data_IF_003507004664
#
_entry.id   IF_003507004664
#
_cell.length_a   1.000
_cell.length_b   1.000
_cell.length_c   1.000
_cell.angle_alpha   90.00
_cell.angle_beta   90.00
_cell.angle_gamma   90.00
#
_symmetry.space_group_name_H-M   'P 1'
#
loop_
_entity.id
_entity.type
_entity.pdbx_description
1 polymer ?
#
# COMPACT_ATOMS: atom_id res chain seq x y z
N UNK A 1 31.56 -2.59 37.49
CA UNK A 1 30.73 -2.71 35.99
C UNK A 1 30.47 -4.02 35.90
N UNK A 2 29.20 -4.68 36.58
CA UNK A 2 28.61 -5.97 36.04
C UNK A 2 28.62 -5.78 34.69
N UNK A 3 28.64 -6.73 33.97
CA UNK A 3 28.96 -6.75 32.21
C UNK A 3 27.42 -7.40 31.97
N UNK A 4 26.42 -6.89 31.69
CA UNK A 4 25.21 -8.05 31.50
C UNK A 4 25.33 -8.06 30.05
N UNK A 5 25.71 -9.28 29.79
CA UNK A 5 25.73 -10.40 28.72
C UNK A 5 24.23 -10.29 27.99
N UNK A 6 24.23 -9.18 27.22
CA UNK A 6 22.28 -9.39 26.35
C UNK A 6 22.26 -10.75 25.95
N UNK A 7 21.95 -11.24 26.52
CA UNK A 7 21.00 -12.58 26.18
C UNK A 7 20.01 -12.07 24.64
N UNK A 8 20.80 -13.26 23.65
CA UNK A 8 20.67 -13.04 22.42
C UNK A 8 19.37 -14.06 22.46
N UNK A 9 18.37 -13.52 22.12
CA UNK A 9 17.20 -14.21 21.97
C UNK A 9 17.54 -14.58 20.79
N UNK A 10 17.33 -15.75 20.12
CA UNK A 10 16.68 -16.49 19.33
C UNK A 10 16.10 -16.02 17.95
N UNK A 11 17.18 -15.86 16.91
CA UNK A 11 16.31 -15.17 15.92
C UNK A 11 15.43 -15.50 15.43
N UNK A 12 13.65 -14.28 15.65
CA UNK A 12 12.39 -14.73 15.58
C UNK A 12 12.16 -15.72 13.63
N UNK A 13 11.45 -16.34 13.75
CA UNK A 13 10.88 -16.91 12.19
C UNK A 13 10.44 -15.85 11.71
N UNK A 14 10.63 -15.72 10.40
CA UNK A 14 9.81 -14.49 9.49
C UNK A 14 9.07 -15.25 8.62
N UNK A 15 7.80 -15.42 8.15
CA UNK A 15 7.50 -15.65 7.16
C UNK A 15 7.67 -14.70 5.60
N UNK A 16 8.30 -14.88 4.63
CA UNK A 16 8.22 -14.02 3.33
C UNK A 16 7.07 -14.82 2.89
N UNK A 17 5.50 -13.59 2.27
CA UNK A 17 4.88 -14.66 1.24
C UNK A 17 5.09 -13.85 -0.11
N UNK A 18 5.03 -14.72 -1.06
CA UNK A 18 5.02 -14.03 -2.24
C UNK A 18 3.76 -14.48 -2.88
N UNK A 19 2.67 -13.83 -3.10
CA UNK A 19 1.19 -14.30 -4.14
C UNK A 19 1.73 -14.10 -5.57
N UNK A 20 1.37 -15.07 -6.84
CA UNK A 20 2.02 -14.79 -8.02
C UNK A 20 1.18 -15.32 -8.82
N UNK A 21 0.61 -14.46 -9.94
CA UNK A 21 0.03 -14.94 -11.31
C UNK A 21 1.02 -14.29 -12.50
N UNK A 22 0.92 -14.84 -13.08
CA UNK A 22 1.56 -14.77 -14.33
C UNK A 22 3.17 -13.83 -13.99
N UNK A 23 3.85 -14.12 -13.12
CA UNK A 23 5.00 -13.54 -13.25
C UNK A 23 6.39 -13.68 -13.56
N UNK A 24 6.49 -14.46 -14.64
CA UNK A 24 7.55 -14.92 -14.98
C UNK A 24 8.58 -13.90 -15.56
N UNK A 25 8.57 -12.79 -15.83
CA UNK A 25 9.42 -11.90 -16.02
C UNK A 25 10.11 -11.34 -15.02
N UNK A 26 9.36 -11.36 -13.64
CA UNK A 26 10.12 -11.06 -12.86
C UNK A 26 10.82 -11.65 -11.53
N UNK A 27 9.62 -13.04 -11.26
CA UNK A 27 9.75 -13.97 -10.54
C UNK A 27 10.99 -14.84 -9.72
N UNK A 28 12.30 -14.57 -11.04
CA UNK A 28 13.51 -14.80 -10.49
C UNK A 28 13.86 -14.17 -9.68
N UNK A 29 14.28 -12.44 -9.98
CA UNK A 29 14.80 -11.62 -9.69
C UNK A 29 14.07 -11.66 -8.03
N UNK A 30 12.87 -11.85 -7.83
CA UNK A 30 12.02 -11.65 -6.98
C UNK A 30 12.78 -12.61 -5.46
N UNK A 31 12.65 -14.23 -5.89
CA UNK A 31 12.76 -15.42 -5.39
C UNK A 31 14.56 -15.37 -4.99
N UNK A 32 15.51 -14.69 -5.48
CA UNK A 32 16.61 -14.44 -5.30
C UNK A 32 16.96 -13.47 -4.57
N UNK A 33 16.68 -12.21 -4.74
CA UNK A 33 16.15 -11.39 -3.66
C UNK A 33 15.89 -11.81 -2.03
N UNK A 34 15.18 -12.56 -2.07
CA UNK A 34 14.37 -13.44 -0.46
C UNK A 34 15.73 -14.16 -0.18
N UNK A 35 16.28 -15.11 -0.91
CA UNK A 35 17.47 -16.06 -0.64
C UNK A 35 19.36 -15.50 -0.35
N UNK A 36 19.04 -14.32 -0.82
CA UNK A 36 20.21 -13.32 -0.80
C UNK A 36 19.94 -12.43 0.78
N UNK A 37 18.83 -12.48 1.09
CA UNK A 37 18.63 -11.88 2.86
C UNK A 37 19.86 -12.14 3.76
N UNK A 38 20.39 -11.46 4.39
CA UNK A 38 21.52 -11.55 5.56
C UNK A 38 20.86 -11.77 6.90
N UNK A 39 19.54 -12.12 7.16
CA UNK A 39 18.54 -12.63 8.18
C UNK A 39 18.64 -14.35 7.78
N UNK A 40 18.67 -14.99 8.42
CA UNK A 40 18.64 -16.60 7.78
C UNK A 40 17.58 -17.48 8.61
N UNK A 41 16.74 -17.08 9.35
CA UNK A 41 15.55 -17.68 10.07
C UNK A 41 14.54 -17.22 9.85
N UNK A 42 13.91 -17.85 8.26
CA UNK A 42 13.24 -17.52 7.84
C UNK A 42 12.60 -18.51 6.93
N UNK A 43 10.79 -19.25 7.07
CA UNK A 43 10.03 -19.58 5.39
C UNK A 43 9.94 -18.36 4.42
N UNK A 44 10.15 -19.23 3.31
CA UNK A 44 9.44 -18.60 1.82
C UNK A 44 8.26 -19.55 1.85
N UNK A 45 7.16 -18.55 1.06
CA UNK A 45 5.82 -19.12 0.48
C UNK A 45 5.38 -18.35 -0.35
N UNK A 46 5.49 -19.47 -1.55
CA UNK A 46 5.61 -18.71 -3.13
C UNK A 46 3.68 -19.57 -3.19
N UNK A 47 3.04 -18.47 -3.36
CA UNK A 47 1.53 -18.99 -3.50
C UNK A 47 0.98 -18.65 -5.27
N UNK A 48 1.36 -19.87 -5.75
CA UNK A 48 0.95 -19.77 -7.58
C UNK A 48 -0.84 -19.57 -7.68
N UNK A 49 -1.45 -18.71 -8.31
CA UNK A 49 -2.53 -18.18 -8.61
C UNK A 49 -3.29 -18.91 -9.76
N UNK A 50 -2.81 -20.42 -10.31
CA UNK A 50 -3.08 -20.94 -11.87
C UNK A 50 -2.49 -20.04 -12.75
N UNK A 51 -0.95 -19.44 -12.67
CA UNK A 51 -0.45 -19.28 -13.58
C UNK A 51 -0.37 -19.83 -14.77
N UNK A 52 -0.27 -19.74 -16.27
CA UNK A 52 -0.17 -20.10 -16.82
C UNK A 52 1.17 -20.00 -18.28
N UNK A 53 2.30 -19.18 -17.71
CA UNK A 53 3.60 -19.23 -17.81
C UNK A 53 4.61 -19.70 -16.99
N UNK A 54 5.58 -19.56 -17.10
CA UNK A 54 6.79 -20.33 -16.43
C UNK A 54 6.74 -19.84 -14.86
N UNK A 55 5.89 -19.07 -14.27
CA UNK A 55 5.94 -18.72 -12.96
C UNK A 55 6.19 -19.91 -11.80
N UNK A 56 5.41 -21.12 -12.15
CA UNK A 56 5.39 -22.36 -11.63
C UNK A 56 6.26 -23.50 -11.62
N UNK A 57 7.38 -23.53 -12.85
CA UNK A 57 8.36 -24.34 -12.81
C UNK A 57 9.77 -23.42 -12.22
N UNK A 58 9.48 -21.74 -12.41
CA UNK A 58 10.65 -21.33 -11.44
C UNK A 58 10.76 -21.23 -10.19
N UNK A 59 9.43 -21.23 -9.93
CA UNK A 59 8.84 -21.53 -8.24
C UNK A 59 9.51 -22.99 -7.95
N UNK A 60 9.46 -23.77 -8.69
CA UNK A 60 9.81 -25.32 -8.28
C UNK A 60 10.94 -25.73 -8.61
N UNK A 61 11.85 -24.91 -9.48
CA UNK A 61 13.19 -25.00 -9.78
C UNK A 61 14.33 -24.33 -8.07
N UNK A 62 13.70 -23.33 -7.75
CA UNK A 62 13.99 -22.63 -6.44
C UNK A 62 13.65 -23.73 -5.30
N UNK A 63 12.36 -24.29 -4.68
CA UNK A 63 11.99 -24.74 -4.24
C UNK A 63 12.99 -26.16 -3.92
N UNK A 64 13.34 -26.71 -4.96
CA UNK A 64 13.97 -27.95 -5.11
C UNK A 64 15.52 -27.87 -4.22
N UNK A 65 15.82 -26.83 -4.40
CA UNK A 65 16.96 -26.62 -3.89
C UNK A 65 17.24 -25.44 -2.75
N UNK A 66 16.27 -25.35 -2.35
CA UNK A 66 16.16 -24.74 -0.57
C UNK A 66 15.04 -24.73 -0.05
N UNK A 67 15.07 -25.72 0.88
CA UNK A 67 13.86 -26.40 1.90
C UNK A 67 13.53 -25.53 2.73
N UNK A 68 13.87 -24.06 2.65
CA UNK A 68 13.25 -23.26 3.41
C UNK A 68 11.84 -22.43 2.52
N UNK A 69 11.81 -23.03 1.04
CA UNK A 69 10.82 -22.33 -0.04
C UNK A 69 9.41 -23.50 -0.22
N UNK A 70 8.75 -23.30 0.17
CA UNK A 70 7.36 -24.06 -0.16
C UNK A 70 6.62 -23.59 -1.04
N UNK A 71 5.58 -24.39 -1.78
CA UNK A 71 4.76 -23.71 -2.87
C UNK A 71 3.77 -23.96 -2.61
N UNK A 72 2.31 -23.33 -2.46
CA UNK A 72 1.61 -23.26 -2.37
C UNK A 72 0.81 -22.99 -3.24
N UNK A 73 -0.44 -23.88 -4.37
CA UNK A 73 -1.09 -23.89 -5.47
C UNK A 73 -2.89 -23.62 -5.18
N UNK A 74 -3.17 -22.58 -5.87
CA UNK A 74 -4.58 -22.85 -5.79
C UNK A 74 -5.33 -23.04 -6.62
N UNK A 75 -6.47 -24.09 -6.26
CA UNK A 75 -7.16 -24.70 -6.85
C UNK A 75 -7.69 -23.85 -7.88
N UNK A 76 -7.85 -23.05 -7.66
CA UNK A 76 -8.60 -21.86 -8.83
C UNK A 76 -8.34 -20.69 -9.00
N UNK A 77 -8.40 -20.00 -9.50
CA UNK A 77 -8.18 -18.66 -10.33
C UNK A 77 -8.57 -17.47 -9.60
N UNK A 78 -7.89 -17.08 -8.60
CA UNK A 78 -8.65 -16.06 -7.42
C UNK A 78 -8.38 -14.33 -7.70
N UNK A 79 -8.92 -13.66 -7.52
CA UNK A 79 -8.96 -12.23 -7.39
C UNK A 79 -7.09 -11.69 -6.59
N UNK A 80 -6.96 -10.99 -6.99
CA UNK A 80 -5.40 -10.61 -6.37
C UNK A 80 -5.54 -10.26 -5.00
N UNK A 81 -6.77 -9.42 -4.23
CA UNK A 81 -6.68 -9.02 -2.74
C UNK A 81 -7.17 -11.09 -2.32
N UNK A 82 -8.12 -11.77 -2.59
CA UNK A 82 -8.08 -13.29 -2.23
C UNK A 82 -6.64 -14.26 -2.59
N UNK A 83 -5.98 -13.73 -3.32
CA UNK A 83 -4.89 -14.54 -3.56
C UNK A 83 -4.14 -13.97 -2.73
N UNK A 84 -4.16 -12.07 -2.14
CA UNK A 84 -2.72 -12.28 -0.89
C UNK A 84 -3.21 -12.94 0.17
N UNK A 85 -4.81 -12.50 0.43
CA UNK A 85 -5.51 -13.19 2.01
C UNK A 85 -5.08 -14.69 1.98
N UNK A 86 -5.16 -15.76 1.15
CA UNK A 86 -4.74 -17.00 0.90
C UNK A 86 -3.15 -17.03 1.14
N UNK A 87 -2.39 -16.22 0.55
CA UNK A 87 -0.65 -16.14 0.96
C UNK A 87 -0.55 -16.07 2.53
N UNK A 88 -1.13 -15.40 2.85
CA UNK A 88 -1.41 -14.90 4.64
C UNK A 88 -1.75 -16.07 5.53
N UNK A 89 -2.54 -16.69 4.94
CA UNK A 89 -3.38 -17.81 5.65
C UNK A 89 -2.39 -19.06 5.91
N UNK A 90 -1.26 -18.99 4.84
CA UNK A 90 -0.25 -20.04 4.61
C UNK A 90 0.74 -20.26 5.56
N UNK A 91 1.51 -18.74 6.41
CA UNK A 91 2.39 -18.33 7.20
C UNK A 91 2.00 -19.54 8.42
N UNK A 92 3.55 -20.08 8.95
CA UNK A 92 3.75 -21.10 9.80
C UNK A 92 3.04 -20.57 11.41
N UNK A 93 2.73 -21.36 12.21
CA UNK A 93 2.40 -20.91 13.43
C UNK A 93 2.77 -20.10 14.34
N UNK A 94 4.88 -20.88 14.33
CA UNK A 94 5.82 -20.49 14.69
C UNK A 94 6.06 -18.79 14.36
N UNK A 95 5.70 -18.44 12.88
CA UNK A 95 5.91 -17.30 12.55
C UNK A 95 5.95 -16.11 13.48
N UNK A 96 6.99 -15.11 13.87
CA UNK A 96 7.22 -13.93 14.59
C UNK A 96 6.48 -13.05 13.84
N UNK A 97 6.91 -12.75 12.58
CA UNK A 97 7.00 -12.02 11.88
C UNK A 97 6.62 -12.12 9.93
N UNK A 98 5.79 -11.20 9.42
CA UNK A 98 5.39 -11.69 7.85
C UNK A 98 6.09 -10.36 7.17
N UNK A 99 6.74 -11.30 5.99
CA UNK A 99 7.06 -10.21 4.99
C UNK A 99 6.50 -10.56 3.87
N UNK A 100 5.29 -9.81 3.55
CA UNK A 100 4.74 -10.04 1.89
C UNK A 100 5.83 -9.37 1.26
N UNK A 101 5.72 -10.14 -0.20
CA UNK A 101 6.83 -9.37 -1.61
C UNK A 101 5.92 -9.72 -2.30
N UNK A 102 5.78 -8.87 -3.53
CA UNK A 102 4.85 -8.74 -4.87
C UNK A 102 6.35 -9.53 -5.59
N UNK A 103 5.37 -10.39 -6.65
CA UNK A 103 6.15 -11.51 -7.70
C UNK A 103 6.98 -10.55 -8.45
N UNK A 104 6.46 -9.16 -8.35
CA UNK A 104 7.50 -8.14 -9.53
C UNK A 104 8.76 -7.21 -8.96
N UNK A 105 9.02 -7.35 -7.68
CA UNK A 105 9.32 -6.44 -6.67
C UNK A 105 10.33 -7.26 -6.30
N UNK A 106 11.52 -6.44 -5.28
CA UNK A 106 12.89 -7.43 -4.84
C UNK A 106 13.10 -6.66 -3.24
N UNK A 107 13.19 -7.35 -2.22
CA UNK A 107 14.55 -6.81 -1.05
C UNK A 107 15.91 -6.74 -1.45
N UNK A 108 16.17 -5.69 -0.59
CA UNK A 108 17.89 -5.52 -0.56
C UNK A 108 17.83 -6.00 0.49
N UNK A 109 19.41 -6.50 0.28
CA UNK A 109 20.10 -7.97 1.48
C UNK A 109 20.15 -7.48 2.77
N UNK A 110 20.05 -6.46 3.11
CA UNK A 110 19.83 -6.34 4.39
C UNK A 110 17.84 -6.15 5.25
N UNK A 111 16.86 -6.40 4.53
CA UNK A 111 15.69 -5.84 4.62
C UNK A 111 15.37 -6.62 6.00
N UNK A 112 15.31 -8.31 6.31
CA UNK A 112 14.79 -8.61 7.20
C UNK A 112 15.51 -8.49 8.56
N UNK A 113 16.83 -8.04 8.23
CA UNK A 113 17.70 -8.13 9.62
C UNK A 113 17.25 -6.61 9.80
N UNK A 114 17.52 -5.91 9.23
CA UNK A 114 16.96 -4.50 9.82
C UNK A 114 15.35 -3.92 10.41
N UNK A 115 14.68 -4.70 9.44
CA UNK A 115 13.19 -4.65 9.89
C UNK A 115 12.88 -5.64 11.48
N UNK A 116 13.59 -6.93 11.34
CA UNK A 116 13.65 -7.53 12.81
C UNK A 116 13.86 -6.86 13.79
N UNK A 117 15.41 -6.58 13.51
CA UNK A 117 16.09 -5.42 14.57
C UNK A 117 15.41 -4.43 15.67
N UNK A 118 14.51 -3.67 14.87
CA UNK A 118 13.87 -2.36 15.43
C UNK A 118 12.18 -3.04 16.04
N UNK A 119 11.80 -4.30 15.68
CA UNK A 119 10.84 -4.88 15.72
C UNK A 119 10.96 -5.70 16.97
N UNK A 120 11.76 -6.29 16.88
CA UNK A 120 12.15 -7.27 17.91
C UNK A 120 12.47 -5.36 19.56
N UNK A 121 12.74 -4.99 19.25
CA UNK A 121 13.47 -4.04 20.23
C UNK A 121 12.32 -3.44 21.37
N UNK A 122 11.35 -3.58 20.47
CA UNK A 122 9.58 -2.95 21.32
C UNK A 122 8.44 -4.15 20.80
N UNK A 123 7.80 -4.87 21.90
CA UNK A 123 7.00 -5.66 21.20
C UNK A 123 5.97 -4.76 21.29
N UNK A 124 5.52 -3.20 21.47
CA UNK A 124 4.26 -3.01 20.92
C UNK A 124 4.31 -2.66 19.56
N UNK A 125 5.13 -2.78 18.75
CA UNK A 125 5.61 -2.72 17.13
C UNK A 125 4.47 -3.92 16.48
N UNK A 126 3.70 -3.10 15.78
CA UNK A 126 2.93 -4.09 14.97
C UNK A 126 3.54 -4.02 13.26
N UNK A 127 3.85 -3.06 12.86
CA UNK A 127 4.15 -3.03 11.94
C UNK A 127 5.25 -1.94 11.33
N UNK A 128 6.09 -2.29 10.86
CA UNK A 128 7.42 -1.81 10.09
C UNK A 128 7.80 -1.66 8.87
N UNK A 129 7.70 0.06 8.48
CA UNK A 129 8.45 0.27 7.37
C UNK A 129 9.53 0.79 7.16
N UNK A 130 10.06 0.87 5.82
CA UNK A 130 11.26 1.55 5.66
C UNK A 130 10.99 2.32 4.13
N UNK A 131 12.14 3.17 3.36
CA UNK A 131 12.28 4.02 2.45
C UNK A 131 12.32 2.51 1.28
N UNK A 132 12.15 3.06 0.49
CA UNK A 132 11.86 1.98 -1.33
C UNK A 132 12.15 2.85 -2.31
N UNK A 133 12.89 2.19 -2.83
CA UNK A 133 13.37 2.53 -4.17
C UNK A 133 12.20 2.26 -5.44
N UNK A 134 11.61 3.40 -5.93
CA UNK A 134 10.22 3.29 -6.67
C UNK A 134 11.02 3.73 -8.52
N UNK A 135 11.15 2.12 -9.19
CA UNK A 135 11.52 2.54 -10.01
C UNK A 135 10.65 2.64 -11.65
N UNK A 136 10.20 3.71 -12.32
CA UNK A 136 9.91 4.31 -13.25
C UNK A 136 10.22 3.87 -15.22
N UNK A 137 11.09 3.10 -15.04
CA UNK A 137 11.25 3.04 -16.09
C UNK A 137 12.88 3.78 -16.28
N UNK A 138 12.09 5.38 -16.65
CA UNK A 138 13.05 6.50 -17.06
C UNK A 138 13.80 6.79 -15.87
N UNK A 139 13.49 6.73 -14.60
CA UNK A 139 14.60 7.23 -13.43
C UNK A 139 14.06 6.53 -12.24
N UNK A 140 14.57 6.47 -10.91
CA UNK A 140 14.77 5.74 -9.53
C UNK A 140 14.35 6.91 -9.18
N UNK A 141 13.61 7.19 -8.08
CA UNK A 141 13.18 8.06 -6.94
C UNK A 141 12.99 6.93 -5.70
N UNK A 142 13.51 7.57 -4.68
CA UNK A 142 13.19 6.96 -2.97
C UNK A 142 12.18 7.65 -2.74
N UNK A 143 11.16 6.90 -2.07
CA UNK A 143 9.39 6.99 -1.96
C UNK A 143 9.83 6.64 -0.50
N UNK A 144 8.64 7.17 -0.01
CA UNK A 144 7.88 6.99 1.51
C UNK A 144 8.84 7.81 2.58
N UNK A 145 9.29 9.12 1.93
CA UNK A 145 9.89 10.19 2.66
C UNK A 145 9.12 10.90 3.35
N UNK A 146 9.79 11.74 4.53
CA UNK A 146 8.73 12.49 5.14
C UNK A 146 8.44 12.52 7.02
N UNK A 147 9.26 11.58 7.59
CA UNK A 147 9.18 11.05 8.73
C UNK A 147 10.77 11.64 8.95
N UNK A 148 10.81 12.23 10.70
CA UNK A 148 12.23 12.94 11.06
C UNK A 148 13.52 11.67 11.41
N UNK A 149 14.25 11.87 10.71
CA UNK A 149 15.21 11.20 10.81
C UNK A 149 15.75 10.56 11.92
N UNK A 150 15.77 11.78 12.97
CA UNK A 150 16.16 11.32 14.64
C UNK A 150 15.25 10.44 15.23
N UNK A 151 13.74 10.07 14.60
CA UNK A 151 12.21 9.23 15.50
C UNK A 151 12.24 7.96 14.43
N UNK A 152 12.86 7.05 15.40
CA UNK A 152 11.69 5.54 14.32
C UNK A 152 10.92 4.51 14.92
N UNK A 153 10.04 5.31 16.24
CA UNK A 153 9.33 4.39 16.60
C UNK A 153 8.62 5.68 16.81
N UNK A 154 6.87 5.53 16.45
CA UNK A 154 6.01 6.54 16.39
C UNK A 154 4.94 5.63 17.14
N UNK A 155 4.21 6.22 18.09
CA UNK A 155 2.78 5.77 17.87
C UNK A 155 1.89 5.99 16.74
N UNK A 156 0.81 4.42 16.75
CA UNK A 156 0.05 4.30 15.60
C UNK A 156 -0.85 5.63 15.43
N UNK A 157 -1.32 6.10 16.96
CA UNK A 157 -2.32 7.25 16.80
C UNK A 157 -1.49 8.24 15.98
N UNK A 158 -0.24 8.38 16.59
CA UNK A 158 0.31 9.62 15.74
C UNK A 158 0.78 9.49 14.26
N UNK A 159 1.03 8.55 13.35
CA UNK A 159 1.22 8.33 12.22
C UNK A 159 -0.23 7.89 11.66
N UNK A 160 -1.25 7.54 12.22
CA UNK A 160 -2.29 7.85 11.45
C UNK A 160 -2.98 9.27 11.17
N UNK A 161 -3.05 10.31 12.10
CA UNK A 161 -3.11 11.41 12.46
C UNK A 161 -2.33 12.52 11.08
N UNK A 162 -1.45 11.84 11.47
CA UNK A 162 0.09 12.63 10.67
C UNK A 162 -0.41 12.58 8.38
N UNK A 163 -1.15 11.29 8.62
CA UNK A 163 -1.47 11.02 7.40
C UNK A 163 -2.58 11.66 6.84
N UNK A 164 -3.88 11.62 7.82
CA UNK A 164 -4.97 12.10 7.55
C UNK A 164 -5.18 13.66 7.30
N UNK A 165 -3.85 14.02 8.16
CA UNK A 165 -3.98 15.64 8.30
C UNK A 165 -3.31 16.36 6.73
N UNK A 166 -1.52 15.67 7.37
CA UNK A 166 -1.01 16.25 6.14
C UNK A 166 -0.29 15.32 4.83
N UNK A 167 -1.16 14.21 5.06
CA UNK A 167 -0.74 13.17 3.43
C UNK A 167 0.70 12.69 4.14
N UNK A 168 0.70 12.63 5.14
CA UNK A 168 2.12 12.22 5.10
C UNK A 168 1.89 10.37 4.62
N UNK A 169 2.37 9.86 3.96
CA UNK A 169 1.97 8.61 3.38
C UNK A 169 3.55 7.56 3.82
N UNK A 170 3.33 6.80 4.78
CA UNK A 170 4.80 6.32 5.19
C UNK A 170 4.70 4.49 5.07
N UNK A 171 3.63 4.49 5.10
CA UNK A 171 3.13 2.95 4.90
C UNK A 171 3.87 1.94 4.29
N UNK A 172 3.36 2.39 2.68
CA UNK A 172 3.95 1.40 1.41
C UNK A 172 2.92 1.19 1.01
N UNK A 173 3.27 -0.19 0.38
CA UNK A 173 2.86 -1.23 -0.62
C UNK A 173 3.41 -2.49 0.45
N UNK A 174 2.62 -3.86 0.40
CA UNK A 174 2.92 -4.97 1.36
C UNK A 174 4.25 -5.54 1.39
N UNK A 175 4.90 -5.21 0.10
CA UNK A 175 6.21 -5.19 -0.23
C UNK A 175 7.22 -3.89 0.91
N UNK A 176 6.70 -2.97 1.13
CA UNK A 176 7.31 -2.09 2.48
C UNK A 176 7.22 -2.87 3.51
N UNK A 177 6.53 -3.10 3.99
CA UNK A 177 6.24 -3.62 5.25
C UNK A 177 6.77 -4.87 5.88
N UNK A 178 6.95 -5.19 7.11
CA UNK A 178 6.98 -6.74 8.30
C UNK A 178 5.80 -5.93 9.48
N UNK A 179 5.07 -6.92 9.44
CA UNK A 179 4.17 -7.18 9.99
C UNK A 179 4.07 -8.25 11.05
N UNK A 180 3.71 -8.27 12.30
CA UNK A 180 3.57 -9.15 13.27
C UNK A 180 2.40 -10.36 12.72
N UNK A 181 3.38 -11.53 12.98
CA UNK A 181 2.11 -12.42 12.50
C UNK A 181 0.62 -12.52 13.60
N UNK A 182 0.64 -12.41 14.64
CA UNK A 182 -0.49 -12.52 15.33
C UNK A 182 -1.28 -12.06 15.16
N UNK A 183 -1.07 -10.53 14.68
CA UNK A 183 -1.99 -9.74 14.04
C UNK A 183 -2.54 -9.54 12.83
N UNK A 184 -1.94 -10.78 11.98
CA UNK A 184 -2.12 -11.46 10.54
C UNK A 184 -3.25 -12.57 10.80
N UNK A 185 -2.55 -13.35 11.54
CA UNK A 185 -3.59 -14.67 11.95
C UNK A 185 -4.80 -14.07 13.11
N UNK A 186 -5.07 -12.90 13.27
CA UNK A 186 -6.08 -12.90 14.34
C UNK A 186 -7.28 -12.18 13.35
N UNK A 187 -7.13 -12.39 11.94
CA UNK A 187 -7.80 -11.65 10.87
C UNK A 187 -8.26 -12.45 9.80
N UNK A 188 -9.41 -12.43 9.72
CA UNK A 188 -9.52 -13.37 8.29
C UNK A 188 -10.76 -12.63 7.91
N UNK A 189 -10.95 -12.06 6.31
CA UNK A 189 -9.91 -11.68 5.78
C UNK A 189 -8.88 -10.82 6.41
N UNK A 190 -7.71 -10.92 5.81
CA UNK A 190 -7.28 -9.84 6.44
C UNK A 190 -7.02 -8.58 5.30
N UNK A 191 -6.77 -8.68 4.30
CA UNK A 191 -7.65 -7.13 3.10
C UNK A 191 -9.09 -7.63 2.88
N UNK A 192 -9.78 -6.75 2.44
CA UNK A 192 -11.21 -6.20 2.13
C UNK A 192 -11.09 -6.50 0.53
N UNK A 193 -11.97 -7.01 0.00
CA UNK A 193 -12.05 -7.00 -1.26
C UNK A 193 -12.77 -6.16 -1.99
N UNK A 194 -13.68 -5.46 -1.13
CA UNK A 194 -14.14 -3.96 -1.67
C UNK A 194 -14.22 -3.02 -1.33
N UNK A 195 -12.51 -2.62 -0.70
CA UNK A 195 -12.09 -1.46 -0.59
C UNK A 195 -11.62 -1.20 -1.68
N UNK A 196 -11.48 0.35 -1.62
CA UNK A 196 -10.48 1.18 -3.00
C UNK A 196 -9.30 1.47 -2.23
N UNK A 197 -8.86 0.89 -0.91
CA UNK A 197 -7.93 1.41 -0.29
C UNK A 197 -7.46 0.55 0.65
N UNK A 198 -7.31 -1.10 0.06
CA UNK A 198 -7.28 -2.33 1.39
C UNK A 198 -5.85 -2.30 1.66
N UNK A 199 -4.61 -1.82 1.50
CA UNK A 199 -3.65 -1.71 2.27
C UNK A 199 -3.46 -0.75 3.14
N UNK A 200 -4.24 0.42 3.17
CA UNK A 200 -4.14 1.79 3.85
C UNK A 200 -4.83 1.37 4.95
N UNK A 201 -6.20 0.45 4.79
CA UNK A 201 -7.40 0.03 5.65
C UNK A 201 -6.83 -0.71 6.89
N UNK A 202 -6.18 -1.57 6.24
CA UNK A 202 -5.39 -2.48 7.37
C UNK A 202 -4.10 -1.96 8.44
N UNK A 203 -3.48 -0.88 7.44
CA UNK A 203 -2.60 -0.26 8.46
C UNK A 203 -3.70 0.63 9.44
N UNK A 204 -4.44 1.77 9.17
CA UNK A 204 -5.51 2.34 9.85
C UNK A 204 -6.25 1.37 11.37
N UNK A 205 -6.70 -0.03 11.10
CA UNK A 205 -7.20 -0.86 12.05
C UNK A 205 -5.66 -1.07 13.00
N UNK A 206 -4.49 -1.82 12.23
CA UNK A 206 -3.67 -2.04 13.23
C UNK A 206 -3.25 -1.39 14.34
N UNK A 207 -3.03 -0.01 13.56
CA UNK A 207 -2.58 0.90 14.01
C UNK A 207 -3.62 1.66 15.11
N UNK A 208 -4.64 1.71 15.50
CA UNK A 208 -5.47 1.59 16.89
C UNK A 208 -4.86 1.22 17.73
N UNK A 209 -4.23 -0.11 18.06
CA UNK A 209 -3.39 -0.57 19.23
C UNK A 209 -1.79 -0.61 19.14
N UNK A 210 -1.34 -0.56 17.79
CA UNK A 210 -0.11 -1.11 17.87
C UNK A 210 0.90 0.24 17.54
N UNK A 211 2.20 0.16 17.43
CA UNK A 211 3.43 0.83 17.07
C UNK A 211 3.50 0.85 15.91
N UNK A 212 4.16 2.10 15.13
CA UNK A 212 4.74 1.99 14.39
C UNK A 212 5.83 2.73 13.82
N UNK A 213 7.00 1.71 13.49
CA UNK A 213 8.33 1.57 13.34
C UNK A 213 8.62 1.97 11.88
N UNK A 214 9.79 2.78 11.51
CA UNK A 214 10.34 3.82 10.59
C UNK A 214 11.65 2.81 10.77
N UNK A 215 12.55 2.31 9.66
CA UNK A 215 13.61 2.31 9.60
C UNK A 215 14.04 2.88 8.49
N UNK A 216 14.98 3.95 8.76
CA UNK A 216 15.59 5.26 7.85
C UNK A 216 16.41 4.76 6.78
N UNK A 217 16.58 3.40 6.13
CA UNK A 217 17.59 2.78 4.94
C UNK A 217 16.46 2.32 3.91
N UNK A 218 17.20 2.41 3.24
CA UNK A 218 16.75 1.88 1.36
C UNK A 218 16.48 0.10 2.07
N UNK A 219 15.15 -0.31 2.02
CA UNK A 219 15.24 -1.60 2.15
C UNK A 219 14.49 -2.53 0.77
N UNK A 220 13.62 -1.56 0.30
CA UNK A 220 13.13 -2.62 -1.01
C UNK A 220 12.84 -1.47 -2.47
N UNK A 221 12.52 -2.27 -2.95
CA UNK A 221 12.81 -2.14 -4.71
C UNK A 221 11.62 -2.30 -5.48
N UNK A 222 10.79 -1.20 -5.68
CA UNK A 222 9.45 -1.90 -6.56
C UNK A 222 9.42 -1.16 -7.67
N UNK A 223 9.02 -1.75 -8.93
CA UNK A 223 8.66 -1.35 -10.21
C UNK A 223 7.23 -0.89 -10.29
N UNK A 224 7.36 -0.19 -10.90
CA UNK A 224 5.79 0.82 -11.94
C UNK A 224 6.81 1.22 -13.33
N UNK A 225 7.12 0.85 -13.78
CA UNK A 225 6.77 0.86 -15.38
C UNK A 225 6.01 -0.81 -16.38
N UNK A 226 5.58 -1.75 -15.10
CA UNK A 226 5.07 -2.55 -15.72
C UNK A 226 3.35 -1.89 -15.76
N UNK A 227 2.59 -3.20 -16.18
CA UNK A 227 1.34 -3.42 -16.55
C UNK A 227 0.22 -3.48 -14.76
N UNK A 228 0.85 -2.27 -14.04
CA UNK A 228 0.23 -2.47 -12.75
C UNK A 228 -1.24 -2.00 -12.72
N UNK A 229 -2.01 -2.20 -11.57
CA UNK A 229 -3.47 -1.88 -11.22
C UNK A 229 -3.36 -0.36 -11.36
N UNK A 230 -2.52 -0.15 -10.76
CA UNK A 230 -2.23 1.52 -10.37
C UNK A 230 -2.32 2.49 -11.77
N UNK A 231 -1.31 1.51 -12.53
CA UNK A 231 -1.63 2.45 -14.31
C UNK A 231 -2.53 2.48 -14.45
N UNK A 232 -3.34 1.10 -14.44
CA UNK A 232 -4.62 1.56 -15.05
C UNK A 232 -5.65 1.98 -14.63
N UNK A 233 -5.87 2.62 -13.10
CA UNK A 233 -6.32 3.98 -12.74
C UNK A 233 -6.31 5.24 -12.85
N UNK A 234 -5.24 5.70 -13.31
CA UNK A 234 -4.11 6.70 -13.34
C UNK A 234 -5.42 8.19 -13.82
N UNK A 235 -6.51 7.49 -14.61
CA UNK A 235 -7.74 8.33 -15.03
C UNK A 235 -8.89 8.52 -14.39
N UNK A 236 -8.83 7.49 -13.15
CA UNK A 236 -9.44 7.64 -12.10
C UNK A 236 -9.89 8.44 -10.84
N UNK A 237 -8.68 9.21 -10.75
CA UNK A 237 -8.73 10.36 -9.85
C UNK A 237 -8.78 9.57 -8.20
N UNK A 238 -8.11 8.64 -8.05
CA UNK A 238 -7.82 7.73 -7.10
C UNK A 238 -7.71 8.29 -5.66
N UNK A 239 -6.49 9.07 -5.62
CA UNK A 239 -6.25 10.02 -4.68
C UNK A 239 -7.58 10.59 -3.84
N UNK A 240 -8.48 11.76 -4.50
CA UNK A 240 -9.68 12.16 -4.24
C UNK A 240 -10.59 11.62 -3.58
N UNK A 241 -10.99 10.00 -4.18
CA UNK A 241 -11.66 8.99 -3.53
C UNK A 241 -11.09 8.38 -2.28
N UNK A 242 -9.96 8.07 -2.19
CA UNK A 242 -9.36 7.45 -1.02
C UNK A 242 -9.12 8.28 -0.32
N UNK A 243 -8.39 9.71 -0.55
CA UNK A 243 -9.21 10.42 0.53
C UNK A 243 -10.14 10.97 1.64
N UNK A 244 -11.26 10.73 0.77
CA UNK A 244 -12.57 10.78 1.20
C UNK A 244 -13.07 9.38 1.88
N UNK A 245 -12.74 8.33 1.15
CA UNK A 245 -13.03 7.30 2.18
C UNK A 245 -12.21 6.92 3.32
N UNK A 246 -11.04 7.29 3.56
CA UNK A 246 -9.96 7.39 4.65
C UNK A 246 -10.70 8.22 5.69
N UNK A 247 -10.93 9.15 5.45
CA UNK A 247 -11.51 10.58 6.33
C UNK A 247 -13.15 10.27 7.07
N UNK A 248 -13.11 9.32 6.43
CA UNK A 248 -15.03 9.13 6.42
C UNK A 248 -14.77 8.15 7.38
N UNK A 249 -14.40 6.54 7.12
CA UNK A 249 -14.29 5.77 7.87
C UNK A 249 -13.13 5.94 9.42
N UNK A 250 -12.14 6.81 9.12
CA UNK A 250 -10.99 6.66 10.25
C UNK A 250 -10.82 7.97 10.77
N UNK A 251 -11.28 9.24 10.11
CA UNK A 251 -11.09 10.03 10.88
C UNK A 251 -11.33 11.09 12.06
N UNK A 252 -12.83 9.67 13.18
CA UNK A 252 -13.11 10.93 14.08
C UNK A 252 -12.39 9.44 14.94
N UNK A 253 -11.47 8.08 14.61
CA UNK A 253 -10.94 7.43 15.59
C UNK A 253 -9.43 8.13 16.01
N UNK A 254 -8.98 8.48 14.63
CA UNK A 254 -7.40 9.14 15.17
C UNK A 254 -7.24 10.83 15.61
N UNK A 255 -8.33 11.70 14.80
CA UNK A 255 -8.44 13.36 14.79
C UNK A 255 -9.44 13.12 16.21
N UNK A 256 -9.32 15.07 16.47
CA UNK A 256 -9.92 15.68 17.11
C UNK A 256 -11.35 15.71 16.37
N UNK A 257 -12.66 16.60 16.99
CA UNK A 257 -13.97 16.79 16.32
C UNK A 257 -13.64 18.14 15.72
N UNK A 258 -12.49 18.57 16.02
CA UNK A 258 -12.02 20.10 15.07
C UNK A 258 -11.43 19.68 14.12
N UNK A 259 -10.36 19.00 14.43
CA UNK A 259 -9.36 18.61 13.00
C UNK A 259 -10.29 17.66 12.43
N UNK A 260 -11.31 16.77 12.32
CA UNK A 260 -12.02 16.07 11.61
C UNK A 260 -13.12 16.73 10.84
N UNK A 261 -13.64 17.80 12.04
CA UNK A 261 -14.32 18.43 11.06
C UNK A 261 -14.21 19.29 9.39
N UNK A 262 -12.77 20.04 10.55
CA UNK A 262 -12.04 20.83 9.40
C UNK A 262 -11.58 20.15 7.61
N UNK A 263 -10.69 19.06 7.86
CA UNK A 263 -10.30 18.36 7.45
C UNK A 263 -11.34 17.70 6.56
N UNK A 264 -12.20 16.66 6.60
CA UNK A 264 -13.53 16.28 6.30
C UNK A 264 -14.15 17.29 5.16
N UNK A 265 -14.22 19.02 5.06
CA UNK A 265 -15.21 20.03 4.39
C UNK A 265 -14.50 20.22 3.82
N UNK A 266 -12.63 20.34 4.02
CA UNK A 266 -11.58 20.64 2.33
C UNK A 266 -11.50 19.11 2.03
N UNK A 267 -11.76 17.75 1.96
CA UNK A 267 -11.52 17.09 1.31
C UNK A 267 -12.83 16.84 0.25
N UNK A 268 -14.14 16.95 1.00
CA UNK A 268 -15.38 17.16 0.44
C UNK A 268 -15.53 18.07 -0.94
N UNK A 269 -14.80 19.09 -0.05
CA UNK A 269 -15.03 20.16 -1.48
C UNK A 269 -14.55 20.18 -2.65
N UNK A 270 -12.98 19.68 -2.76
CA UNK A 270 -11.79 19.21 -3.33
C UNK A 270 -12.87 17.86 -4.12
N UNK A 271 -13.19 17.32 -3.61
CA UNK A 271 -13.67 15.98 -4.54
C UNK A 271 -14.96 16.55 -5.48
N UNK A 272 -15.92 17.22 -4.45
CA UNK A 272 -16.91 17.53 -4.85
C UNK A 272 -16.40 18.65 -6.61
N UNK A 273 -15.47 19.17 -6.49
CA UNK A 273 -15.09 20.12 -7.88
C UNK A 273 -14.49 18.75 -8.81
N UNK A 274 -13.80 17.90 -8.52
CA UNK A 274 -13.17 16.85 -9.27
C UNK A 274 -14.55 16.04 -10.10
N UNK A 275 -15.17 15.89 -9.70
CA UNK A 275 -16.36 15.19 -9.54
C UNK A 275 -17.38 16.19 -10.67
N UNK A 276 -17.44 17.55 -10.32
CA UNK A 276 -17.80 18.81 -11.66
C UNK A 276 -16.66 18.65 -12.64
N UNK A 277 -15.80 18.95 -12.58
CA UNK A 277 -15.04 18.64 -13.53
C UNK A 277 -15.07 17.71 -14.45
N UNK A 278 -15.03 16.24 -14.26
CA UNK A 278 -15.71 15.27 -14.98
C UNK A 278 -16.76 15.11 -15.04
N UNK A 279 -17.61 15.41 -14.97
CA UNK A 279 -19.30 15.72 -16.04
C UNK A 279 -18.69 16.40 -17.33
N UNK A 280 -17.89 17.70 -17.20
CA UNK A 280 -17.90 18.40 -18.28
C UNK A 280 -17.16 17.38 -19.64
N UNK A 281 -16.01 16.53 -18.66
CA UNK A 281 -15.30 15.33 -19.00
C UNK A 281 -16.12 14.27 -20.12
N UNK A 282 -17.44 14.13 -19.63
CA UNK A 282 -17.74 13.44 -19.90
C UNK A 282 -17.20 11.71 -19.66
N UNK A 283 -16.86 11.58 -18.57
CA UNK A 283 -15.81 10.56 -18.29
C UNK A 283 -17.23 8.98 -18.45
N UNK A 284 -16.83 8.34 -18.25
CA UNK A 284 -17.08 6.60 -19.11
C UNK A 284 -18.44 6.40 -17.66
N UNK A 285 -19.24 5.35 -17.96
CA UNK A 285 -20.03 4.48 -17.06
C UNK A 285 -18.89 3.84 -15.93
N UNK A 286 -18.10 3.33 -16.54
CA UNK A 286 -16.89 2.44 -15.31
C UNK A 286 -16.62 3.43 -13.75
N UNK A 287 -16.21 4.78 -14.96
CA UNK A 287 -15.28 5.81 -13.80
C UNK A 287 -16.52 5.96 -12.85
N UNK A 288 -17.87 6.47 -13.18
CA UNK A 288 -18.68 6.46 -11.83
C UNK A 288 -19.05 5.31 -11.28
N UNK A 289 -19.09 4.14 -11.80
CA UNK A 289 -19.24 2.72 -11.06
C UNK A 289 -18.11 2.58 -10.16
N UNK A 290 -16.75 3.07 -10.40
CA UNK A 290 -15.94 3.51 -9.69
C UNK A 290 -16.13 3.71 -8.34
N UNK A 291 -16.41 5.05 -8.34
CA UNK A 291 -17.02 6.15 -7.53
C UNK A 291 -17.55 5.56 -6.71
N UNK A 292 -18.57 5.35 -7.47
CA UNK A 292 -20.22 4.56 -6.46
C UNK A 292 -19.44 3.70 -5.37
N UNK A 293 -18.86 3.08 -5.98
CA UNK A 293 -18.51 1.62 -4.97
C UNK A 293 -17.89 2.15 -3.87
N UNK A 294 -16.54 3.14 -4.05
CA UNK A 294 -15.56 3.38 -3.41
C UNK A 294 -16.48 3.90 -1.99
N UNK A 295 -17.05 5.10 -2.28
CA UNK A 295 -18.03 5.59 -1.34
C UNK A 295 -18.84 4.94 -0.71
N UNK A 296 -19.51 3.84 -1.50
CA UNK A 296 -20.31 3.21 -0.92
C UNK A 296 -20.28 2.24 0.47
N UNK A 297 -18.40 1.54 0.30
CA UNK A 297 -17.69 1.18 1.19
C UNK A 297 -17.56 2.03 2.49
N UNK A 298 -17.58 3.52 2.24
CA UNK A 298 -17.27 4.42 3.36
C UNK A 298 -18.90 5.09 3.56
N UNK A 299 -19.72 4.32 3.66
CA UNK A 299 -21.07 4.69 3.77
C UNK A 299 -21.60 5.80 3.52
N UNK A 300 -20.87 6.24 2.48
CA UNK A 300 -21.26 7.52 1.39
C UNK A 300 -21.82 7.56 0.24
N UNK A 301 -23.16 8.32 0.29
CA UNK A 301 -23.72 8.23 -0.87
C UNK A 301 -23.76 9.43 -2.03
N UNK A 302 -23.21 9.31 -2.92
CA UNK A 302 -23.19 10.33 -3.86
C UNK A 302 -24.67 10.13 -4.48
N UNK A 303 -24.90 11.96 -4.26
CA UNK A 303 -26.20 12.00 -4.51
C UNK A 303 -26.02 13.32 -5.79
N UNK A 304 -27.24 13.23 -6.84
CA UNK A 304 -27.68 14.31 -7.89
C UNK A 304 -27.11 15.76 -7.51
N UNK A 305 -27.52 15.92 -6.33
CA UNK A 305 -27.40 17.61 -5.44
C UNK A 305 -26.03 17.58 -5.72
N UNK A 306 -24.92 17.02 -4.97
CA UNK A 306 -24.01 17.09 -4.85
C UNK A 306 -22.91 16.93 -6.44
N UNK A 307 -23.23 16.71 -7.17
CA UNK A 307 -22.88 16.46 -8.61
C UNK A 307 -23.44 18.02 -9.03
N UNK A 308 -24.23 18.37 -9.07
CA UNK A 308 -24.85 19.65 -9.61
C UNK A 308 -24.05 20.56 -8.91
N UNK A 309 -24.16 20.71 -7.30
CA UNK A 309 -23.49 21.40 -7.03
C UNK A 309 -21.58 21.97 -7.45
N UNK A 310 -20.99 20.50 -7.51
CA UNK A 310 -19.65 20.25 -8.12
C UNK A 310 -19.65 21.00 -9.17
N UNK A 311 -20.70 21.16 -10.22
CA UNK A 311 -20.98 21.21 -11.54
C UNK A 311 -20.98 22.76 -11.50
N UNK A 312 -21.33 23.02 -10.69
CA UNK A 312 -22.15 24.51 -10.49
C UNK A 312 -20.85 25.49 -10.10
N UNK A 313 -20.26 24.99 -9.12
CA UNK A 313 -18.49 25.49 -8.83
C UNK A 313 -17.72 25.08 -9.58
N UNK A 314 -17.58 24.57 -10.40
CA UNK A 314 -17.11 24.53 -11.73
C UNK A 314 -17.10 25.22 -12.41
N UNK A 315 -18.44 26.11 -12.66
CA UNK A 315 -19.11 26.97 -13.85
C UNK A 315 -18.25 28.43 -12.82
N UNK A 316 -18.57 28.25 -11.92
CA UNK A 316 -18.07 29.66 -10.71
C UNK A 316 -16.78 30.12 -10.87
N UNK A 317 -16.08 28.89 -10.60
CA UNK A 317 -14.52 29.11 -10.58
C UNK A 317 -13.74 29.48 -11.58
N UNK A 318 -14.73 29.32 -13.33
CA UNK A 318 -14.37 29.60 -14.68
C UNK A 318 -14.48 30.92 -15.01
N UNK A 319 -15.67 31.32 -14.19
CA UNK A 319 -15.97 33.41 -14.59
C UNK A 319 -15.62 34.09 -13.38
N UNK A 320 -15.14 33.50 -12.55
CA UNK A 320 -14.12 34.37 -11.34
C UNK A 320 -12.86 34.83 -11.78
N UNK A 321 -12.29 32.82 -12.30
CA UNK A 321 -10.77 33.55 -12.35
C UNK A 321 -10.75 33.41 -13.99
N UNK A 322 -10.77 33.69 -15.10
CA UNK A 322 -10.62 33.56 -16.40
C UNK A 322 -9.27 33.68 -17.18
N UNK A 323 -8.34 34.53 -16.42
CA UNK A 323 -7.04 34.58 -16.69
C UNK A 323 -6.54 32.59 -16.14
N UNK A 324 -6.60 32.30 -15.05
CA UNK A 324 -6.83 30.98 -14.76
C UNK A 324 -6.61 30.12 -15.85
N UNK A 325 -8.07 30.31 -16.07
CA UNK A 325 -8.84 29.36 -17.38
C UNK A 325 -8.38 28.96 -18.48
N UNK A 326 -7.96 30.67 -18.94
CA UNK A 326 -7.04 31.14 -20.00
C UNK A 326 -5.60 30.34 -20.25
N UNK A 327 -4.78 30.02 -19.32
CA UNK A 327 -3.49 29.68 -18.95
C UNK A 327 -3.90 27.95 -18.62
N UNK A 328 -4.55 27.30 -18.33
CA UNK A 328 -5.01 26.08 -18.60
C UNK A 328 -5.25 25.66 -19.66
N UNK A 329 -6.07 26.15 -20.58
CA UNK A 329 -6.59 26.00 -22.17
C UNK A 329 -4.78 25.81 -22.58
N UNK A 330 -4.37 27.09 -22.95
CA UNK A 330 -2.98 27.07 -23.51
C UNK A 330 -1.86 26.58 -23.22
N UNK A 331 -1.87 26.27 -21.79
CA UNK A 331 -0.80 24.70 -21.41
C UNK A 331 -1.51 23.57 -21.95
N UNK A 332 -2.91 23.23 -22.02
CA UNK A 332 -3.06 22.14 -22.93
C UNK A 332 -3.08 22.00 -24.71
N UNK A 333 -2.92 23.14 -25.48
CA UNK A 333 -2.98 23.07 -26.16
C UNK A 333 -1.47 22.14 -26.84
N UNK A 334 -0.65 23.39 -26.18
CA UNK A 334 0.52 22.63 -25.55
C UNK A 334 1.23 21.63 -25.59
N UNK A 335 0.69 20.73 -24.72
CA UNK A 335 1.13 19.58 -24.19
C UNK A 335 0.42 18.73 -25.49
N UNK A 336 -0.83 18.66 -26.38
CA UNK A 336 -1.76 17.88 -27.18
C UNK A 336 -1.16 18.13 -28.68
N UNK A 337 0.38 18.95 -28.83
CA UNK A 337 0.84 19.08 -30.20
C UNK A 337 2.43 18.37 -29.90
N UNK A 338 3.00 17.43 -28.65
CA UNK A 338 4.09 16.70 -28.27
C UNK A 338 3.28 15.51 -27.57
N UNK A 339 2.37 14.69 -28.45
CA UNK A 339 1.98 13.40 -28.48
C UNK A 339 1.59 13.37 -29.55
#
# INVERSE_FOLDING_TARGET
MTNVAAIKTEDPLVSVVTPVYNGEPYLKECIESVLAQSYNNFEYIIVNNCSTDASLETATYYADRDARIRIVQNDEFLSQVKNYNNALRSISQDSVYCKILAADDRMLPTCLQRMVDIAQGNPGIGVVSAYTLMDWGSHITVYLVGLPYQQSIFSGRDICRRFLLDGVYVFGSPTATLIRSEIIRSRDPFYYEDSVTEDVDIFFEILQSWNFAFVHETLTYHRRYNESTISALRDFNLKELTQLVEITLYGKLFLTEEEYSKRRREIVKDYRLILGRNIFRKKSAIFWDFHKRGLRFAGYNLNRGELAFGALSVIFDRLLNPKRTLENVLARRIRGKHS
#
